data_IF_628650844948
#
_entry.id   IF_628650844948
#
_cell.length_a   1.000
_cell.length_b   1.000
_cell.length_c   1.000
_cell.angle_alpha   90.00
_cell.angle_beta   90.00
_cell.angle_gamma   90.00
#
_symmetry.space_group_name_H-M   'P 1'
#
loop_
_entity.id
_entity.type
_entity.pdbx_description
1 polymer ?
#
# COMPACT_ATOMS: atom_id res chain seq x y z
N UNK A 1 8.19 -7.17 17.01
CA UNK A 1 9.40 -7.33 15.77
C UNK A 1 8.98 -5.85 15.26
N UNK A 2 9.85 -5.65 13.52
CA UNK A 2 10.40 -4.50 13.22
C UNK A 2 10.26 -4.75 11.84
N UNK A 3 9.92 -3.64 10.90
CA UNK A 3 9.99 -4.49 9.69
C UNK A 3 11.02 -4.19 8.65
N UNK A 4 12.23 -5.00 8.10
CA UNK A 4 13.80 -4.87 7.68
C UNK A 4 13.13 -3.41 6.46
N UNK A 5 14.22 -2.46 6.67
CA UNK A 5 14.36 -1.37 5.51
C UNK A 5 15.74 -1.17 5.85
N UNK A 6 16.19 0.25 4.88
CA UNK A 6 16.70 0.79 4.09
C UNK A 6 17.79 1.88 4.89
N UNK A 7 16.92 1.71 6.06
CA UNK A 7 17.57 2.88 7.12
C UNK A 7 18.81 2.53 7.88
N UNK A 8 19.37 3.53 8.34
CA UNK A 8 20.42 3.44 9.04
C UNK A 8 20.26 2.05 10.33
N UNK A 9 19.80 1.67 11.12
CA UNK A 9 18.76 0.86 11.92
C UNK A 9 18.52 -0.22 11.39
N UNK A 10 18.49 -0.61 9.79
CA UNK A 10 18.03 -1.63 9.11
C UNK A 10 16.79 -2.00 9.80
N UNK A 11 15.52 -1.45 10.44
CA UNK A 11 14.44 -1.70 10.59
C UNK A 11 13.63 -0.68 10.89
N UNK A 12 12.22 -0.39 10.85
CA UNK A 12 11.31 0.47 10.74
C UNK A 12 10.27 0.22 11.74
N UNK A 13 9.33 1.28 12.40
CA UNK A 13 8.07 0.83 12.82
C UNK A 13 6.89 1.50 11.57
N UNK A 14 7.55 2.36 11.09
CA UNK A 14 7.36 3.73 10.53
C UNK A 14 6.41 3.16 8.98
N UNK A 15 5.05 2.85 8.55
CA UNK A 15 4.89 1.98 7.93
C UNK A 15 3.99 2.89 6.94
N UNK A 16 3.79 3.44 5.70
CA UNK A 16 3.24 3.70 4.31
C UNK A 16 2.27 2.81 3.66
N UNK A 17 1.36 2.59 3.78
CA UNK A 17 0.64 2.28 2.83
C UNK A 17 0.65 2.77 1.35
N UNK A 18 0.88 2.59 0.43
CA UNK A 18 0.91 3.57 -0.56
C UNK A 18 0.89 2.25 -2.05
N UNK A 19 0.14 2.28 -2.81
CA UNK A 19 -0.23 1.70 -4.00
C UNK A 19 0.63 1.86 -5.03
N UNK A 20 1.77 1.25 -5.82
CA UNK A 20 2.53 1.34 -6.76
C UNK A 20 2.45 0.01 -7.98
N UNK A 21 2.94 0.68 -9.21
CA UNK A 21 2.98 -0.38 -10.20
C UNK A 21 3.84 -1.38 -10.28
N UNK A 22 3.49 -3.16 -9.74
CA UNK A 22 4.61 -4.09 -9.56
C UNK A 22 5.60 -3.95 -8.05
N UNK A 23 4.98 -3.44 -7.39
CA UNK A 23 5.27 -3.14 -5.99
C UNK A 23 4.76 -4.00 -4.93
N UNK A 24 5.42 -3.82 -4.02
CA UNK A 24 4.24 -4.29 -3.04
C UNK A 24 3.37 -3.21 -2.14
N UNK A 25 2.85 -3.59 -1.69
CA UNK A 25 1.51 -2.39 -0.59
C UNK A 25 2.73 -1.36 0.43
N UNK A 26 3.50 -1.78 0.99
CA UNK A 26 4.05 -1.65 1.96
C UNK A 26 5.50 -0.39 1.91
N UNK A 27 5.28 0.64 2.57
CA UNK A 27 6.69 1.25 2.29
C UNK A 27 7.22 1.96 3.77
N UNK A 28 8.84 1.68 4.24
CA UNK A 28 9.10 2.55 5.01
C UNK A 28 9.26 4.04 4.73
N UNK A 29 8.19 4.60 5.81
CA UNK A 29 8.08 6.10 5.72
C UNK A 29 9.38 7.00 5.54
N UNK A 30 10.24 6.51 6.44
CA UNK A 30 11.49 7.11 6.32
C UNK A 30 12.17 7.42 5.17
N UNK A 31 12.44 5.94 4.64
CA UNK A 31 13.40 5.87 3.53
C UNK A 31 12.86 5.21 2.37
N UNK A 32 11.48 5.27 2.19
CA UNK A 32 10.74 4.70 0.58
C UNK A 32 10.93 3.15 0.02
N UNK A 33 11.77 2.53 1.31
CA UNK A 33 12.01 1.57 0.99
C UNK A 33 10.67 0.66 0.80
N UNK A 34 10.54 -0.35 -0.39
CA UNK A 34 9.64 -0.87 -0.64
C UNK A 34 9.54 -2.23 0.44
N UNK A 35 8.64 -2.64 1.38
CA UNK A 35 8.85 -3.33 2.49
C UNK A 35 7.61 -5.19 2.23
N UNK A 36 8.69 -6.09 2.34
CA UNK A 36 8.23 -7.09 1.74
C UNK A 36 6.68 -7.71 3.23
N UNK A 37 5.71 -7.61 2.49
CA UNK A 37 4.40 -7.83 3.43
C UNK A 37 4.41 -8.91 3.91
N UNK A 38 5.24 -10.06 3.49
CA UNK A 38 5.37 -11.72 4.39
C UNK A 38 6.33 -11.12 5.38
N UNK A 39 7.02 -10.61 5.26
CA UNK A 39 7.87 -10.11 7.03
C UNK A 39 7.46 -9.56 7.94
N UNK A 40 5.87 -9.21 7.71
CA UNK A 40 5.37 -8.88 8.69
C UNK A 40 4.65 -9.15 9.68
N UNK A 41 4.63 -9.19 10.95
CA UNK A 41 4.11 -10.07 11.88
C UNK A 41 2.60 -10.02 12.30
N UNK A 42 1.73 -10.05 11.13
CA UNK A 42 0.38 -9.46 11.12
C UNK A 42 -0.14 -11.47 10.54
N UNK A 43 -1.68 -11.81 10.41
CA UNK A 43 -1.96 -12.46 9.68
C UNK A 43 -2.14 -12.51 8.52
N UNK A 44 -1.84 -13.98 7.93
CA UNK A 44 -2.23 -14.28 6.68
C UNK A 44 -3.29 -13.49 5.68
N UNK A 45 -4.39 -13.26 6.09
CA UNK A 45 -5.57 -12.76 6.21
C UNK A 45 -5.11 -11.46 5.37
N UNK A 46 -4.33 -10.36 6.49
CA UNK A 46 -4.11 -9.13 6.06
C UNK A 46 -2.65 -9.10 4.51
N UNK A 47 -2.05 -10.06 4.95
CA UNK A 47 -1.01 -10.07 4.13
C UNK A 47 -1.26 -10.18 2.27
N UNK A 48 -2.88 -11.23 2.38
CA UNK A 48 -3.45 -11.79 1.31
C UNK A 48 -3.98 -10.06 0.71
N UNK A 49 -4.79 -9.91 1.79
CA UNK A 49 -5.43 -8.51 1.17
C UNK A 49 -4.85 -7.18 0.62
N UNK A 50 -3.66 -7.48 1.54
CA UNK A 50 -2.57 -6.06 1.22
C UNK A 50 -2.03 -6.40 -0.40
N UNK A 51 -1.46 -7.68 -0.68
CA UNK A 51 -0.98 -7.99 -1.92
C UNK A 51 -2.23 -8.34 -2.71
N UNK A 52 -3.15 -8.50 -3.20
CA UNK A 52 -5.00 -8.51 -3.69
C UNK A 52 -4.37 -6.96 -3.79
N UNK A 53 -4.72 -6.22 -2.89
CA UNK A 53 -5.18 -4.72 -3.19
C UNK A 53 -3.76 -3.61 -4.13
N UNK A 54 -2.50 -4.24 -3.89
CA UNK A 54 -1.63 -3.82 -4.86
C UNK A 54 -1.88 -4.02 -5.91
N UNK A 55 -1.90 -5.50 -6.46
CA UNK A 55 -2.03 -6.20 -7.68
C UNK A 55 -3.09 -5.43 -8.56
N UNK A 56 -3.73 -4.42 -8.08
CA UNK A 56 -5.18 -3.90 -8.32
C UNK A 56 -4.96 -2.12 -8.82
N UNK A 57 -3.64 -1.78 -8.05
CA UNK A 57 -3.19 -0.20 -8.80
C UNK A 57 -3.49 -0.05 -10.35
N UNK A 58 -4.01 0.75 -10.21
CA UNK A 58 -3.40 1.57 -12.03
C UNK A 58 -4.83 0.71 -12.94
N UNK A 59 -5.66 0.08 -12.18
CA UNK A 59 -7.02 -0.44 -13.38
C UNK A 59 -7.66 0.28 -13.71
N UNK A 60 -8.09 1.72 -13.22
CA UNK A 60 -8.34 2.62 -13.89
C UNK A 60 -7.46 3.13 -15.44
N UNK A 61 -6.46 2.10 -15.38
CA UNK A 61 -5.72 2.70 -16.92
C UNK A 61 -5.76 1.48 -17.61
N UNK A 62 -6.20 1.45 -18.82
CA UNK A 62 -5.78 0.79 -20.33
C UNK A 62 -4.21 0.80 -20.20
N UNK A 63 -3.95 -0.38 -20.44
CA UNK A 63 -2.26 -0.07 -20.61
C UNK A 63 -1.80 -0.17 -21.98
N UNK A 64 -2.90 -0.92 -22.93
CA UNK A 64 -2.29 -1.06 -24.22
C UNK A 64 -2.80 0.37 -24.81
N UNK A 65 -3.83 1.31 -24.55
CA UNK A 65 -3.88 2.36 -25.08
C UNK A 65 -3.17 3.36 -24.25
N UNK A 66 -2.84 3.44 -23.03
CA UNK A 66 -1.85 4.23 -22.12
C UNK A 66 -3.58 5.89 -21.76
N UNK A 67 -4.39 5.13 -21.78
CA UNK A 67 -5.80 5.80 -21.02
C UNK A 67 -6.19 5.22 -20.30
N UNK A 68 -7.34 6.35 -20.02
CA UNK A 68 -8.28 6.20 -18.54
C UNK A 68 -9.39 5.59 -19.33
N UNK A 69 -9.89 4.55 -18.34
CA UNK A 69 -10.74 3.46 -18.98
C UNK A 69 -12.05 4.66 -18.43
N UNK A 70 -12.69 4.37 -18.92
CA UNK A 70 -14.59 5.02 -18.62
C UNK A 70 -15.14 5.13 -17.08
N UNK A 71 -14.97 4.39 -16.41
CA UNK A 71 -15.33 4.44 -14.27
C UNK A 71 -13.90 4.62 -14.04
N UNK A 72 -12.96 5.14 -14.62
CA UNK A 72 -11.36 5.55 -14.37
C UNK A 72 -11.25 6.35 -12.59
N UNK A 73 -12.40 7.28 -12.65
CA UNK A 73 -12.70 7.74 -11.08
C UNK A 73 -13.05 7.28 -10.08
N UNK A 74 -14.21 6.73 -10.31
CA UNK A 74 -14.95 5.46 -9.44
C UNK A 74 -14.02 4.37 -9.14
N UNK A 75 -13.56 3.74 -10.11
CA UNK A 75 -12.12 2.82 -10.07
C UNK A 75 -11.38 3.23 -8.68
N UNK A 76 -10.71 4.30 -9.25
CA UNK A 76 -9.99 5.03 -8.20
C UNK A 76 -9.84 5.11 -7.02
N UNK A 77 -11.17 5.86 -7.02
CA UNK A 77 -12.07 6.38 -5.31
C UNK A 77 -12.41 4.78 -4.84
N UNK A 78 -12.53 3.67 -5.24
CA UNK A 78 -12.74 2.57 -4.73
C UNK A 78 -11.41 1.49 -4.08
N UNK A 79 -10.73 1.47 -4.74
CA UNK A 79 -9.24 1.37 -4.77
C UNK A 79 -9.11 2.14 -3.51
N UNK A 80 -9.03 3.64 -3.74
CA UNK A 80 -8.25 4.40 -1.98
C UNK A 80 -9.26 4.21 -0.84
N UNK A 81 -10.22 4.18 -1.35
CA UNK A 81 -11.30 3.58 -0.08
C UNK A 81 -11.06 2.31 0.67
N UNK A 82 -10.69 1.13 -0.29
CA UNK A 82 -9.96 -0.42 0.37
C UNK A 82 -8.74 0.12 0.95
N UNK A 83 -7.91 0.93 0.18
CA UNK A 83 -6.74 0.80 1.31
C UNK A 83 -6.59 1.47 2.20
N UNK A 84 -7.48 2.75 2.53
CA UNK A 84 -7.84 3.44 3.84
C UNK A 84 -8.38 2.40 5.18
N UNK A 85 -9.27 1.56 4.18
CA UNK A 85 -9.62 0.14 5.34
C UNK A 85 -8.87 -0.58 5.62
N UNK A 86 -7.25 -1.16 4.97
CA UNK A 86 -6.34 -1.76 5.06
C UNK A 86 -5.46 -0.69 5.99
N UNK A 87 -4.96 0.54 6.03
CA UNK A 87 -4.26 0.93 6.97
C UNK A 87 -4.97 1.12 8.40
N UNK A 88 -6.32 0.98 8.55
CA UNK A 88 -6.62 1.22 9.69
C UNK A 88 -6.71 -0.57 10.30
N UNK A 89 -7.08 -1.48 9.63
CA UNK A 89 -7.00 -3.08 10.29
C UNK A 89 -4.99 -3.39 10.34
N UNK A 90 -4.97 -2.97 9.30
CA UNK A 90 -2.95 -2.75 10.23
C UNK A 90 -2.61 -2.43 11.15
N UNK A 91 -2.88 -1.19 11.42
CA UNK A 91 -3.31 -0.46 12.66
C UNK A 91 -3.83 -1.42 14.18
N UNK A 92 -4.47 -2.19 13.44
CA UNK A 92 -5.07 -2.65 14.58
C UNK A 92 -5.11 -4.47 14.98
N UNK A 93 -4.00 -4.36 13.82
CA UNK A 93 -3.53 -6.01 14.41
C UNK A 93 -2.00 -5.47 14.83
N UNK A 94 -1.20 -4.13 14.65
CA UNK A 94 0.29 -4.05 14.70
C UNK A 94 -0.04 -3.37 16.09
N UNK A 95 -1.16 -2.68 16.74
CA UNK A 95 -1.25 -1.62 17.87
C UNK A 95 -0.25 -0.37 17.53
N UNK A 96 -0.22 -0.07 18.92
CA UNK A 96 0.31 1.04 19.54
C UNK A 96 2.16 1.02 19.21
N UNK A 97 2.43 0.11 18.45
CA UNK A 97 3.88 0.02 18.20
C UNK A 97 4.17 0.45 16.98
N UNK A 98 3.47 0.43 16.01
CA UNK A 98 3.53 1.07 14.50
C UNK A 98 2.73 2.07 14.11
N UNK A 99 3.26 3.02 13.59
CA UNK A 99 3.02 4.64 13.04
C UNK A 99 2.52 3.86 11.99
N UNK A 100 1.27 4.24 11.54
CA UNK A 100 0.56 3.54 10.19
C UNK A 100 -0.06 4.75 9.41
N UNK A 101 0.05 5.23 8.00
CA UNK A 101 0.33 5.96 7.27
C UNK A 101 -0.74 5.64 5.81
N UNK A 102 -1.39 6.16 5.33
CA UNK A 102 -2.15 5.88 4.23
C UNK A 102 -1.91 7.00 2.80
N UNK A 103 -1.61 6.87 2.03
CA UNK A 103 -0.99 7.81 0.98
C UNK A 103 -2.33 7.14 -0.44
N UNK A 104 -3.56 7.95 -0.55
CA UNK A 104 -4.35 7.76 -1.69
C UNK A 104 -3.62 7.96 -2.91
N UNK A 105 -3.85 7.12 -3.76
CA UNK A 105 -3.34 7.55 -5.34
C UNK A 105 -4.06 8.47 -5.51
N UNK A 106 -3.46 9.47 -6.77
CA UNK A 106 -4.06 10.26 -7.24
C UNK A 106 -3.45 10.11 -8.77
N UNK A 107 -4.73 10.28 -9.46
CA UNK A 107 -4.42 9.89 -10.89
C UNK A 107 -4.58 11.76 -11.83
N UNK A 108 -3.02 11.51 -11.73
CA UNK A 108 -2.30 13.39 -12.20
C UNK A 108 -3.13 13.18 -13.64
N UNK A 109 -4.39 14.78 -14.06
CA UNK A 109 -4.63 14.44 -15.24
C UNK A 109 -3.14 15.30 -15.88
N UNK A 110 -2.57 14.19 -16.62
CA UNK A 110 -1.91 15.02 -17.66
C UNK A 110 -2.13 16.11 -18.59
#
# INVERSE_FOLDING_TARGET
MRANCGCKEGTTTNITIEGEFGADALWCTKCTYNLDVEELPVSDSIKDALLDWAAQYGVWIDLETNRLVEDAEQLEKTHNAAGQVLADKLKAELGIAYTIQFTPSVMSAS
#
